data_IF_597429671943
#
_entry.id   IF_597429671943
#
_cell.length_a   1.000
_cell.length_b   1.000
_cell.length_c   1.000
_cell.angle_alpha   90.00
_cell.angle_beta   90.00
_cell.angle_gamma   90.00
#
_symmetry.space_group_name_H-M   'P 1'
#
loop_
_entity.id
_entity.type
_entity.pdbx_description
1 polymer ?
#
# COMPACT_ATOMS: atom_id res chain seq x y z
N UNK A 1 -10.19 3.73 -17.06
CA UNK A 1 -9.80 4.18 -16.71
C UNK A 1 -8.99 4.55 -18.30
N UNK A 2 -8.03 6.39 -18.59
CA UNK A 2 -7.74 5.92 -19.85
C UNK A 2 -5.65 6.36 -19.58
N UNK A 3 -5.54 5.11 -19.85
CA UNK A 3 -4.03 4.32 -19.83
C UNK A 3 -3.30 4.94 -20.28
N UNK A 4 -3.60 5.56 -21.81
CA UNK A 4 -2.57 6.58 -22.50
C UNK A 4 -2.23 7.80 -21.87
N UNK A 5 -3.67 8.11 -21.58
CA UNK A 5 -3.11 9.97 -20.83
C UNK A 5 -2.52 9.97 -19.49
N UNK A 6 -2.74 8.58 -18.83
CA UNK A 6 -1.79 8.44 -17.40
C UNK A 6 -0.12 8.40 -17.78
N UNK A 7 -0.17 7.96 -19.14
CA UNK A 7 1.31 7.33 -19.51
C UNK A 7 1.98 8.43 -19.77
N UNK A 8 1.05 9.41 -20.42
CA UNK A 8 1.76 10.50 -20.56
C UNK A 8 2.36 11.53 -19.87
N UNK A 9 0.99 11.45 -18.49
CA UNK A 9 1.28 12.17 -17.71
C UNK A 9 2.30 11.98 -16.77
N UNK A 10 2.85 10.67 -16.40
CA UNK A 10 3.66 10.22 -15.82
C UNK A 10 5.38 10.36 -16.56
N UNK A 11 4.99 10.20 -17.97
CA UNK A 11 6.17 10.33 -18.70
C UNK A 11 6.86 11.98 -18.79
N UNK A 12 5.71 12.47 -18.70
CA UNK A 12 6.63 13.99 -18.34
C UNK A 12 6.89 14.83 -17.73
N UNK A 13 6.83 14.61 -16.19
CA UNK A 13 7.36 14.15 -14.87
C UNK A 13 8.66 13.48 -14.90
N UNK A 14 8.71 12.21 -15.56
CA UNK A 14 10.09 11.50 -15.76
C UNK A 14 11.08 12.45 -16.59
N UNK A 15 10.43 13.03 -17.56
CA UNK A 15 11.50 13.88 -18.31
C UNK A 15 11.96 15.28 -17.62
N UNK A 16 11.15 15.42 -16.84
CA UNK A 16 11.03 17.10 -16.07
C UNK A 16 12.19 16.54 -14.92
N UNK A 17 12.79 15.20 -14.87
CA UNK A 17 13.97 14.76 -14.39
C UNK A 17 13.66 13.97 -12.74
N UNK A 18 12.12 13.80 -12.53
CA UNK A 18 11.38 13.55 -11.05
C UNK A 18 12.19 11.63 -11.41
N UNK A 19 12.86 11.42 -10.48
CA UNK A 19 13.88 10.35 -10.41
C UNK A 19 13.04 9.13 -10.10
N UNK A 20 11.77 9.07 -8.83
CA UNK A 20 10.95 8.08 -8.87
C UNK A 20 9.18 8.66 -8.67
N UNK A 21 8.43 7.81 -9.39
CA UNK A 21 7.03 8.81 -8.91
C UNK A 21 6.27 7.52 -8.40
N UNK A 22 5.36 7.70 -8.04
CA UNK A 22 4.47 6.97 -6.63
C UNK A 22 2.71 7.16 -7.46
N UNK A 23 2.49 6.06 -8.07
CA UNK A 23 1.25 6.26 -8.47
C UNK A 23 -0.33 6.76 -7.52
N UNK A 24 -1.24 6.70 -8.21
CA UNK A 24 -2.68 7.19 -7.52
C UNK A 24 -3.07 5.93 -6.69
N UNK A 25 -3.35 5.61 -6.32
CA UNK A 25 -4.48 4.24 -5.79
C UNK A 25 -5.06 3.20 -6.58
N UNK A 26 -4.14 2.05 -6.53
CA UNK A 26 -4.21 1.19 -7.54
C UNK A 26 -5.15 -0.11 -6.02
N UNK A 27 -6.31 -0.42 -6.42
CA UNK A 27 -7.00 -0.87 -5.22
C UNK A 27 -6.40 -2.65 -5.80
N UNK A 28 -6.18 -3.60 -4.43
CA UNK A 28 -5.85 -4.66 -4.90
C UNK A 28 -7.10 -5.71 -5.15
N UNK A 29 -8.22 -5.71 -5.06
CA UNK A 29 -9.28 -6.08 -5.03
C UNK A 29 -10.90 -5.12 -5.51
N UNK A 30 -12.07 -5.37 -5.51
CA UNK A 30 -13.33 -4.59 -5.50
C UNK A 30 -13.40 -4.39 -3.98
N UNK A 31 -13.17 -5.10 -3.26
CA UNK A 31 -13.35 -4.48 -1.37
C UNK A 31 -12.50 -3.13 -1.39
N UNK A 32 -11.65 -2.97 -2.25
CA UNK A 32 -10.59 -2.25 -2.15
C UNK A 32 -10.53 -0.92 -2.97
N UNK A 33 -12.01 -0.96 -3.59
CA UNK A 33 -12.23 0.24 -4.24
C UNK A 33 -12.78 1.57 -3.56
N UNK A 34 -11.88 2.78 -3.87
CA UNK A 34 -12.21 3.94 -3.49
C UNK A 34 -14.05 4.31 -3.97
N UNK A 35 -14.29 3.59 -5.00
CA UNK A 35 -15.96 4.12 -5.54
C UNK A 35 -15.61 3.14 -6.77
N UNK A 36 -16.84 2.72 -7.12
CA UNK A 36 -17.19 2.06 -8.18
C UNK A 36 -16.26 2.31 -9.54
N UNK A 37 -15.38 0.92 -10.02
CA UNK A 37 -14.98 0.69 -11.28
C UNK A 37 -13.48 1.98 -10.48
N UNK A 38 -13.07 2.14 -10.00
CA UNK A 38 -11.60 2.42 -9.18
C UNK A 38 -11.05 1.72 -10.16
N UNK A 39 -9.23 2.23 -10.39
CA UNK A 39 -8.46 1.35 -10.90
C UNK A 39 -7.93 -0.10 -9.99
N UNK A 40 -7.62 -0.97 -10.83
CA UNK A 40 -7.68 -2.13 -10.10
C UNK A 40 -6.40 -3.26 -10.81
N UNK A 41 -5.35 -3.58 -10.16
CA UNK A 41 -4.41 -4.61 -10.69
C UNK A 41 -4.93 -6.48 -9.68
N UNK A 42 -5.60 -6.90 -10.50
CA UNK A 42 -6.00 -8.25 -10.05
C UNK A 42 -6.00 -9.71 -10.86
N UNK A 43 -6.00 -9.10 -12.14
CA UNK A 43 -5.45 -10.52 -12.76
C UNK A 43 -4.62 -10.03 -14.02
N UNK A 44 -4.09 -10.64 -14.62
CA UNK A 44 -2.98 -10.74 -15.56
C UNK A 44 -3.03 -10.37 -16.79
N UNK A 45 -4.55 -10.26 -17.14
CA UNK A 45 -5.23 -9.29 -18.53
C UNK A 45 -5.13 -7.77 -18.05
N UNK A 46 -4.87 -7.39 -17.29
CA UNK A 46 -4.80 -6.09 -17.00
C UNK A 46 -3.79 -5.20 -16.67
N UNK A 47 -2.34 -6.46 -16.75
CA UNK A 47 -0.79 -6.16 -16.56
C UNK A 47 -0.55 -5.32 -18.33
N UNK A 48 -1.13 -5.51 -19.45
CA UNK A 48 -0.52 -4.94 -20.23
C UNK A 48 -1.25 -3.37 -20.41
N UNK A 49 -1.77 -3.46 -20.10
CA UNK A 49 -2.69 -1.71 -19.53
C UNK A 49 -1.75 -0.69 -18.91
N UNK A 50 -1.36 -1.64 -17.73
CA UNK A 50 -0.61 -0.90 -16.75
C UNK A 50 1.21 -0.42 -17.25
N UNK A 51 1.33 -1.72 -18.28
CA UNK A 51 2.56 -1.78 -18.50
C UNK A 51 3.01 -0.22 -19.80
N UNK A 52 1.41 0.16 -20.26
CA UNK A 52 1.68 1.28 -21.02
C UNK A 52 2.39 2.70 -20.06
N UNK A 53 2.11 2.32 -18.91
CA UNK A 53 2.55 3.96 -18.00
C UNK A 53 3.86 3.53 -17.46
N UNK A 54 4.53 2.15 -17.13
CA UNK A 54 6.00 1.83 -16.77
C UNK A 54 6.50 1.68 -17.87
N UNK A 55 6.19 1.79 -19.28
CA UNK A 55 7.21 1.46 -20.32
C UNK A 55 7.20 2.72 -20.94
N UNK A 56 6.77 4.06 -20.54
CA UNK A 56 6.60 5.28 -20.82
C UNK A 56 7.76 6.02 -19.97
N UNK A 57 7.34 5.69 -18.68
CA UNK A 57 8.06 6.55 -17.62
C UNK A 57 9.75 6.04 -17.95
N UNK A 58 10.05 4.43 -18.26
CA UNK A 58 11.42 4.08 -18.10
C UNK A 58 11.41 5.11 -19.42
N UNK A 59 10.81 5.22 -20.93
CA UNK A 59 11.66 5.68 -22.14
C UNK A 59 12.00 7.33 -21.63
N UNK A 60 11.72 8.25 -20.76
CA UNK A 60 12.35 8.60 -19.80
C UNK A 60 13.15 8.70 -18.78
N UNK A 61 13.68 7.78 -18.31
CA UNK A 61 14.72 7.50 -17.29
C UNK A 61 14.32 7.42 -15.97
N UNK A 62 13.15 7.41 -16.23
CA UNK A 62 12.09 7.49 -14.84
C UNK A 62 12.30 6.41 -14.10
N UNK A 63 11.69 6.18 -12.66
CA UNK A 63 11.41 5.20 -12.18
C UNK A 63 9.49 5.34 -11.61
N UNK A 64 8.88 4.14 -11.37
CA UNK A 64 7.53 3.87 -11.22
C UNK A 64 6.95 3.21 -9.81
N UNK A 65 6.79 3.44 -9.08
CA UNK A 65 6.05 2.86 -8.38
C UNK A 65 4.53 2.46 -8.28
N UNK A 66 3.97 1.27 -8.07
CA UNK A 66 2.18 1.48 -8.08
C UNK A 66 2.08 1.02 -6.61
N UNK A 67 1.25 2.26 -6.20
CA UNK A 67 0.22 2.52 -4.95
C UNK A 67 -0.71 1.31 -4.74
N UNK A 68 -0.62 0.42 -3.99
CA UNK A 68 -1.41 -0.61 -3.60
C UNK A 68 -2.49 0.08 -2.52
N UNK A 69 -4.00 0.61 -2.63
CA UNK A 69 -4.60 1.11 -1.87
C UNK A 69 -5.87 0.26 -1.97
N UNK A 70 -6.60 0.01 -0.27
CA UNK A 70 -7.44 -0.73 -0.16
C UNK A 70 -7.73 0.06 0.62
N UNK A 71 -9.17 1.09 0.22
CA UNK A 71 -10.19 1.75 1.14
C UNK A 71 -10.31 1.47 1.98
N UNK A 72 -10.40 -0.12 2.49
CA UNK A 72 -11.80 -0.36 3.63
C UNK A 72 -13.03 0.50 4.03
N UNK A 73 -13.26 0.61 5.41
CA UNK A 73 -14.47 1.58 5.33
C UNK A 73 -14.76 2.87 4.31
N UNK A 74 -14.49 3.30 4.32
CA UNK A 74 -14.04 4.69 3.06
C UNK A 74 -14.21 4.66 2.09
N UNK A 75 -14.63 3.29 1.30
CA UNK A 75 -15.32 2.69 0.13
C UNK A 75 -16.61 3.06 0.16
N UNK A 76 -16.78 4.28 -1.49
CA UNK A 76 -18.12 4.48 -1.78
C UNK A 76 -18.30 3.79 -2.43
N UNK A 77 -18.94 2.42 -2.13
CA UNK A 77 -19.67 1.01 -2.60
C UNK A 77 -20.00 -0.06 -1.28
N UNK A 78 -21.32 -0.66 -2.09
CA UNK A 78 -21.51 -1.62 -0.78
C UNK A 78 -21.40 -2.88 -0.14
N UNK A 79 -19.39 -3.17 -0.97
CA UNK A 79 -18.87 -4.72 -0.69
C UNK A 79 -17.55 -4.03 0.03
N UNK A 80 -17.23 -2.85 0.82
CA UNK A 80 -16.76 -2.23 1.42
C UNK A 80 -16.96 -3.29 2.59
N UNK A 81 -15.13 -3.76 3.09
CA UNK A 81 -14.60 -4.56 4.80
C UNK A 81 -14.25 -3.55 5.37
N UNK A 82 -13.95 -4.10 7.00
CA UNK A 82 -12.65 -3.41 7.89
C UNK A 82 -12.71 -4.26 8.81
N UNK A 83 -11.78 -4.17 9.64
CA UNK A 83 -11.59 -4.71 10.97
C UNK A 83 -13.05 -5.39 11.78
N UNK A 84 -13.26 -3.99 11.79
CA UNK A 84 -14.66 -4.00 12.42
C UNK A 84 -15.97 -3.11 11.66
N UNK A 85 -17.13 -3.59 11.70
CA UNK A 85 -18.29 -3.36 10.94
C UNK A 85 -18.79 -1.51 11.86
N UNK A 86 -17.57 -0.63 11.98
CA UNK A 86 -18.02 0.84 11.87
C UNK A 86 -18.19 1.51 10.81
N UNK A 87 -19.25 2.13 10.31
CA UNK A 87 -19.43 3.21 9.05
C UNK A 87 -18.56 4.61 9.16
N UNK A 88 -17.77 4.73 8.64
CA UNK A 88 -16.90 6.29 8.50
C UNK A 88 -17.63 7.46 8.36
N UNK A 89 -17.46 8.28 8.81
CA UNK A 89 -18.22 9.71 8.52
C UNK A 89 -18.50 10.04 7.13
N UNK A 90 -17.96 10.03 6.57
CA UNK A 90 -17.68 10.11 4.66
C UNK A 90 -18.39 9.14 3.81
N UNK A 91 -18.81 8.07 4.24
CA UNK A 91 -19.39 7.30 3.43
C UNK A 91 -21.04 6.50 3.92
N UNK A 92 -21.73 6.49 3.04
CA UNK A 92 -22.99 6.10 3.73
C UNK A 92 -23.34 4.50 3.94
N UNK A 93 -21.88 4.00 3.23
CA UNK A 93 -22.15 2.33 3.23
C UNK A 93 -21.60 1.80 4.81
N UNK A 94 -22.55 1.00 5.62
CA UNK A 94 -21.73 0.27 6.39
C UNK A 94 -20.60 -0.80 6.30
N UNK A 95 -19.42 -1.09 6.50
CA UNK A 95 -18.29 -2.12 5.93
C UNK A 95 -18.66 -3.43 6.74
N UNK A 96 -19.01 -4.38 6.24
CA UNK A 96 -18.59 -6.12 6.85
C UNK A 96 -17.47 -6.49 7.56
N UNK A 97 -17.29 -6.40 8.79
CA UNK A 97 -16.39 -7.00 9.36
C UNK A 97 -15.71 -8.15 8.86
N UNK A 98 -14.22 -8.18 8.83
CA UNK A 98 -13.48 -9.20 8.31
C UNK A 98 -13.79 -10.67 9.27
N UNK A 99 -13.92 -12.08 9.25
CA UNK A 99 -13.65 -13.09 9.54
C UNK A 99 -12.10 -13.30 9.77
N UNK A 100 -11.36 -13.60 9.85
CA UNK A 100 -9.73 -14.63 10.03
C UNK A 100 -9.40 -14.54 8.57
N UNK A 101 -10.29 -15.58 8.07
CA UNK A 101 -10.22 -15.77 6.80
C UNK A 101 -10.17 -14.93 5.98
N UNK A 102 -11.58 -13.98 6.18
CA UNK A 102 -11.14 -12.36 4.95
C UNK A 102 -10.00 -12.17 5.34
N UNK A 103 -9.72 -11.75 6.61
CA UNK A 103 -8.59 -11.03 6.59
C UNK A 103 -7.38 -11.64 6.09
N UNK A 104 -7.10 -12.96 6.51
CA UNK A 104 -6.10 -13.88 5.14
C UNK A 104 -6.19 -13.48 3.60
N UNK A 105 -7.56 -13.68 3.38
CA UNK A 105 -7.75 -12.87 1.54
C UNK A 105 -7.33 -11.93 0.98
N UNK A 106 -7.89 -10.94 2.13
CA UNK A 106 -6.75 -9.46 1.73
C UNK A 106 -5.38 -9.43 1.81
N UNK A 107 -4.72 -9.79 2.32
CA UNK A 107 -3.35 -10.05 2.37
C UNK A 107 -2.75 -10.80 1.40
N UNK A 108 -3.74 -12.04 0.90
CA UNK A 108 -3.60 -12.15 -0.16
C UNK A 108 -3.58 -11.69 -1.48
N UNK A 109 -4.97 -10.76 -1.45
CA UNK A 109 -5.03 -9.62 -2.57
C UNK A 109 -3.72 -8.44 -2.66
N UNK A 110 -3.06 -8.57 -1.57
CA UNK A 110 -2.23 -6.97 -1.71
C UNK A 110 -0.79 -8.01 -2.21
N UNK A 111 -0.41 -8.85 -1.96
CA UNK A 111 0.48 -9.96 -2.45
C UNK A 111 0.32 -10.56 -3.87
N UNK A 112 -1.08 -10.36 -4.39
CA UNK A 112 -0.85 -10.61 -5.65
C UNK A 112 -0.74 -9.43 -6.62
N UNK A 113 -1.28 -8.00 -6.20
CA UNK A 113 -1.20 -6.92 -6.81
C UNK A 113 0.09 -6.27 -6.98
N UNK A 114 1.25 -6.81 -5.88
CA UNK A 114 2.33 -6.41 -6.34
C UNK A 114 3.30 -7.43 -7.31
N UNK A 115 2.72 -8.92 -7.05
CA UNK A 115 3.28 -9.69 -8.36
C UNK A 115 2.91 -9.19 -9.48
N UNK A 116 1.83 -8.75 -9.86
CA UNK A 116 1.71 -8.33 -11.17
C UNK A 116 2.16 -6.81 -11.42
N UNK A 117 2.24 -6.43 -10.20
CA UNK A 117 2.98 -4.92 -10.65
C UNK A 117 4.32 -5.16 -10.91
N UNK A 118 4.78 -5.83 -10.17
CA UNK A 118 6.09 -6.61 -11.00
C UNK A 118 5.86 -7.19 -12.71
N UNK A 119 5.32 -7.70 -12.88
CA UNK A 119 4.97 -8.10 -14.12
C UNK A 119 4.40 -7.00 -15.23
N UNK A 120 3.94 -5.71 -14.48
CA UNK A 120 3.84 -4.96 -15.39
C UNK A 120 4.78 -3.75 -15.84
N UNK A 121 6.26 -4.13 -14.89
CA UNK A 121 7.17 -3.35 -15.25
C UNK A 121 7.60 -2.04 -14.24
N UNK A 122 6.45 -2.30 -13.11
CA UNK A 122 6.89 -1.58 -12.09
C UNK A 122 7.67 -1.39 -11.70
N UNK A 123 9.08 -0.70 -11.17
CA UNK A 123 10.12 -0.52 -10.45
C UNK A 123 9.55 -1.17 -9.00
N UNK A 124 8.84 -0.66 -8.57
CA UNK A 124 8.46 -1.40 -6.86
C UNK A 124 6.89 -0.73 -6.65
N UNK A 125 6.59 -1.56 -5.54
CA UNK A 125 4.98 -0.66 -4.79
C UNK A 125 5.21 -0.23 -3.26
N UNK A 126 4.21 0.73 -3.58
CA UNK A 126 3.92 1.23 -2.50
C UNK A 126 3.00 1.04 -1.95
N UNK A 127 3.09 0.49 -0.24
CA UNK A 127 1.48 -0.07 0.36
C UNK A 127 0.79 0.90 1.40
N UNK A 128 0.06 0.91 0.77
CA UNK A 128 -0.67 2.24 1.64
C UNK A 128 -1.44 2.28 2.98
N UNK A 129 -0.43 2.39 4.09
CA UNK A 129 -0.59 1.72 5.68
C UNK A 129 -1.17 3.11 6.29
N UNK A 130 -1.74 4.29 5.86
CA UNK A 130 -2.09 5.64 6.52
C UNK A 130 -3.31 6.17 5.88
N UNK A 131 -3.40 7.10 7.08
CA UNK A 131 -4.22 8.06 6.39
C UNK A 131 -5.89 7.55 6.65
N UNK A 132 -5.92 6.41 7.88
CA UNK A 132 -7.42 5.75 8.02
C UNK A 132 -7.84 4.76 6.78
N UNK A 133 -6.99 4.06 5.57
CA UNK A 133 -7.30 3.56 5.02
C UNK A 133 -7.07 2.36 5.76
N UNK A 134 -7.69 1.12 4.80
CA UNK A 134 -7.87 -0.17 5.38
C UNK A 134 -6.93 -0.95 6.42
N UNK A 135 -5.33 -0.78 6.23
CA UNK A 135 -4.45 -0.96 7.22
C UNK A 135 -3.84 -0.21 8.19
N UNK A 136 -4.68 0.97 8.59
CA UNK A 136 -4.34 1.78 9.74
C UNK A 136 -5.80 1.73 10.09
N UNK A 137 -6.68 1.76 9.75
CA UNK A 137 -7.95 0.64 10.34
C UNK A 137 -7.47 -0.26 10.82
N UNK A 138 -6.66 -1.65 10.81
CA UNK A 138 -6.15 -2.48 11.77
C UNK A 138 -5.52 -1.91 13.01
N UNK A 139 -4.83 -0.89 12.70
CA UNK A 139 -3.90 -0.13 13.81
C UNK A 139 -4.11 0.37 14.77
N UNK A 140 -5.41 1.37 14.59
CA UNK A 140 -5.66 2.15 15.28
C UNK A 140 -7.42 1.95 16.42
N UNK A 141 -7.29 1.80 17.11
CA UNK A 141 -8.36 1.12 18.14
C UNK A 141 -9.43 1.81 18.32
N UNK A 142 -9.71 2.98 17.93
CA UNK A 142 -10.81 3.73 17.10
C UNK A 142 -12.04 2.71 16.15
N UNK A 143 -10.88 2.07 15.30
CA UNK A 143 -11.49 1.37 14.40
C UNK A 143 -11.56 -0.29 14.11
N UNK A 144 -10.63 -0.59 14.90
CA UNK A 144 -10.43 -2.18 15.62
C UNK A 144 -11.29 -2.33 16.87
N UNK A 145 -12.41 -3.14 16.69
CA UNK A 145 -12.74 -3.18 18.06
C UNK A 145 -12.40 -4.94 18.24
N UNK A 146 -11.51 -5.66 17.26
CA UNK A 146 -11.97 -7.18 17.38
C UNK A 146 -11.17 -7.41 18.35
N UNK A 147 -11.18 -8.83 19.10
CA UNK A 147 -10.46 -9.68 20.49
C UNK A 147 -10.05 -10.59 19.85
N UNK A 148 -9.82 -11.02 18.51
CA UNK A 148 -8.83 -12.13 17.91
C UNK A 148 -7.45 -11.90 17.77
N UNK A 149 -6.30 -12.09 17.46
CA UNK A 149 -5.34 -12.49 16.54
C UNK A 149 -5.16 -11.30 15.69
N UNK A 150 -5.79 -9.97 15.52
CA UNK A 150 -6.36 -9.12 14.13
C UNK A 150 -6.30 -8.08 15.06
N UNK A 151 -6.42 -8.03 16.24
CA UNK A 151 -6.87 -6.88 17.22
C UNK A 151 -6.62 -6.95 19.03
N UNK A 152 -7.04 -5.92 19.81
CA UNK A 152 -6.96 -6.14 20.91
C UNK A 152 -5.25 -5.13 21.06
N UNK A 153 -4.13 -5.77 21.21
CA UNK A 153 -2.97 -5.70 21.97
C UNK A 153 -2.38 -5.03 20.67
N UNK A 154 -1.31 -4.01 20.67
CA UNK A 154 -0.97 -3.37 19.64
C UNK A 154 0.05 -4.53 18.52
N UNK A 155 0.99 -5.63 19.47
CA UNK A 155 1.39 -6.39 18.51
C UNK A 155 0.13 -7.48 17.41
N UNK A 156 -1.14 -7.51 17.64
CA UNK A 156 -1.80 -8.17 17.04
C UNK A 156 -2.59 -7.10 16.31
N UNK A 157 -2.64 -6.10 16.54
CA UNK A 157 -3.31 -4.89 15.33
C UNK A 157 -1.72 -4.77 14.85
N UNK A 158 -0.38 -4.64 14.71
CA UNK A 158 0.52 -4.59 13.71
C UNK A 158 0.24 -5.78 12.82
N UNK A 159 -0.19 -6.76 12.88
CA UNK A 159 0.31 -8.30 12.65
C UNK A 159 -0.54 -8.19 11.04
N UNK A 160 -1.63 -7.60 10.63
CA UNK A 160 -1.71 -7.44 9.04
C UNK A 160 -0.68 -6.41 8.36
N UNK A 161 -0.06 -5.69 8.76
CA UNK A 161 0.82 -4.73 7.83
C UNK A 161 1.87 -5.42 7.74
N UNK A 162 1.98 -5.92 8.92
CA UNK A 162 3.85 -6.84 8.75
C UNK A 162 3.41 -8.01 8.07
N UNK A 163 2.29 -8.80 7.94
CA UNK A 163 1.97 -9.81 6.87
C UNK A 163 1.89 -10.03 5.91
N UNK A 164 1.17 -8.44 5.03
CA UNK A 164 1.67 -7.88 3.77
C UNK A 164 2.39 -7.41 3.68
N UNK A 165 3.51 -6.86 4.40
CA UNK A 165 5.05 -6.36 3.91
C UNK A 165 5.91 -7.86 3.86
N UNK A 166 5.89 -8.79 4.68
CA UNK A 166 6.59 -9.55 4.77
C UNK A 166 6.49 -10.73 3.20
N UNK A 167 4.92 -10.84 3.67
CA UNK A 167 4.78 -12.00 2.20
C UNK A 167 5.10 -11.01 0.79
N UNK A 168 4.52 -10.04 0.65
CA UNK A 168 5.07 -9.07 -0.76
C UNK A 168 6.19 -8.91 -0.92
N UNK A 169 7.51 -8.82 0.16
CA UNK A 169 8.79 -9.09 -0.11
C UNK A 169 8.95 -10.21 -0.51
N UNK A 170 8.53 -11.63 -0.16
CA UNK A 170 8.26 -13.19 -0.07
C UNK A 170 8.60 -13.20 -1.61
N UNK A 171 7.22 -13.04 -2.04
CA UNK A 171 6.53 -12.83 -3.13
C UNK A 171 7.35 -11.97 -4.64
N UNK A 172 7.76 -11.40 -4.52
CA UNK A 172 8.43 -9.73 -5.38
C UNK A 172 10.35 -9.97 -5.31
N UNK A 173 10.85 -10.54 -4.55
CA UNK A 173 12.70 -10.79 -4.38
C UNK A 173 13.05 -9.40 -3.56
N UNK A 174 13.83 -9.58 -3.48
CA UNK A 174 15.04 -8.26 -3.00
C UNK A 174 14.49 -7.38 -3.72
N UNK A 175 14.70 -7.15 -5.25
CA UNK A 175 15.25 -6.59 -5.92
C UNK A 175 14.21 -5.28 -6.59
N UNK A 176 13.06 -5.91 -6.00
CA UNK A 176 11.67 -5.12 -6.03
C UNK A 176 11.68 -3.89 -4.84
N UNK A 177 11.21 -2.75 -5.35
CA UNK A 177 11.06 -1.47 -4.22
C UNK A 177 9.56 -1.67 -3.53
N UNK A 178 9.96 -1.75 -2.21
CA UNK A 178 8.70 -1.59 -1.22
C UNK A 178 8.68 -0.70 -0.67
N UNK A 179 7.71 0.22 -0.43
CA UNK A 179 7.28 1.35 0.38
C UNK A 179 6.54 1.22 0.95
N UNK A 180 6.39 1.46 2.46
CA UNK A 180 5.24 1.65 3.38
C UNK A 180 5.05 2.87 3.71
N UNK A 181 3.81 3.37 3.56
CA UNK A 181 3.45 4.16 3.77
C UNK A 181 2.66 4.89 5.03
N UNK A 182 3.07 5.40 5.75
CA UNK A 182 3.45 5.41 8.05
C UNK A 182 2.62 6.47 7.86
N UNK A 183 1.58 6.36 8.90
CA UNK A 183 0.63 7.44 9.43
C UNK A 183 1.68 7.43 10.88
N UNK A 184 1.82 9.00 10.86
CA UNK A 184 2.93 9.51 12.28
C UNK A 184 1.98 10.17 12.98
N UNK A 185 0.96 10.24 12.47
CA UNK A 185 -0.12 10.58 13.74
C UNK A 185 -1.57 10.30 12.79
N UNK A 186 -2.74 10.27 14.01
CA UNK A 186 -4.05 9.59 13.46
C UNK A 186 -4.90 10.50 14.49
N UNK A 187 -5.41 11.73 13.92
CA UNK A 187 -6.17 12.87 14.15
C UNK A 187 -7.78 12.11 14.46
N UNK A 188 -7.78 11.05 15.29
CA UNK A 188 -8.95 10.73 15.76
C UNK A 188 -8.45 10.42 17.53
N UNK A 189 -10.26 9.87 18.22
CA UNK A 189 -9.81 9.21 19.47
C UNK A 189 -9.16 8.31 19.50
N UNK A 190 -8.34 7.47 20.42
CA UNK A 190 -7.72 6.06 20.94
C UNK A 190 -7.00 5.78 19.44
N UNK A 191 -6.30 7.10 19.04
CA UNK A 191 -5.00 6.88 17.59
C UNK A 191 -4.00 6.52 17.92
N UNK A 192 -3.15 5.90 16.79
CA UNK A 192 -1.98 5.58 17.55
C UNK A 192 -1.07 6.35 18.16
N UNK A 193 -0.43 6.17 19.39
CA UNK A 193 0.44 6.80 19.97
C UNK A 193 2.19 6.64 19.02
N UNK A 194 2.74 7.69 20.01
CA UNK A 194 4.28 8.02 19.18
C UNK A 194 4.89 6.73 19.21
N UNK A 195 5.17 6.01 20.61
CA UNK A 195 5.55 4.59 20.51
C UNK A 195 5.26 3.44 19.73
N UNK A 196 3.78 3.36 19.36
CA UNK A 196 3.52 2.50 18.37
C UNK A 196 3.84 2.39 17.24
N UNK A 197 4.12 3.97 16.70
CA UNK A 197 4.59 4.21 15.33
C UNK A 197 5.49 3.82 15.08
N UNK A 198 6.82 4.25 15.93
CA UNK A 198 7.87 3.73 16.05
C UNK A 198 8.11 2.17 16.13
N UNK A 199 7.50 1.31 16.80
CA UNK A 199 7.15 0.30 17.17
C UNK A 199 6.83 -0.72 15.60
N UNK A 200 6.33 0.33 14.82
CA UNK A 200 5.40 -0.12 13.88
C UNK A 200 6.45 -0.38 12.49
N UNK A 201 7.14 1.03 12.69
CA UNK A 201 8.21 1.59 11.74
C UNK A 201 9.38 0.37 11.61
N UNK A 202 9.94 0.13 13.17
CA UNK A 202 11.30 -0.89 13.49
C UNK A 202 10.69 -1.94 12.65
N UNK A 203 9.27 -2.83 12.77
CA UNK A 203 9.23 -3.86 12.28
C UNK A 203 8.90 -4.06 11.28
N UNK A 204 8.51 -2.96 10.42
CA UNK A 204 8.70 -2.83 8.94
C UNK A 204 9.68 -3.18 8.42
N UNK A 205 10.85 -2.37 8.75
CA UNK A 205 11.81 -2.52 8.91
C UNK A 205 12.62 -3.81 8.38
N UNK A 206 12.38 -4.40 9.63
CA UNK A 206 12.47 -5.91 9.62
C UNK A 206 12.53 -6.67 8.91
N UNK A 207 10.91 -6.83 8.54
CA UNK A 207 10.21 -7.52 7.48
C UNK A 207 10.77 -7.30 6.32
N UNK A 208 11.00 -5.79 5.43
CA UNK A 208 12.01 -6.23 4.29
C UNK A 208 13.08 -6.29 4.13
N UNK A 209 13.84 -6.90 5.38
CA UNK A 209 15.28 -7.74 5.44
C UNK A 209 16.34 -6.40 5.03
N UNK A 210 15.79 -5.15 5.18
CA UNK A 210 16.97 -3.84 5.16
C UNK A 210 17.88 -4.70 6.24
N UNK A 211 18.49 -4.60 6.12
CA UNK A 211 20.05 -4.63 7.17
C UNK A 211 20.58 -3.42 7.32
N UNK A 212 20.88 -2.95 8.72
CA UNK A 212 21.59 -1.35 8.96
C UNK A 212 22.38 -0.84 7.57
N UNK A 213 23.39 -1.61 7.40
CA UNK A 213 24.44 -1.20 6.23
C UNK A 213 23.40 -1.20 5.04
N UNK A 214 22.44 -1.81 4.27
CA UNK A 214 21.60 -1.92 3.41
C UNK A 214 20.97 -0.24 3.55
N UNK A 215 20.45 0.36 4.03
CA UNK A 215 19.91 1.43 4.27
C UNK A 215 20.53 2.57 4.72
N UNK A 216 21.71 2.34 4.85
CA UNK A 216 22.52 3.32 5.46
C UNK A 216 23.66 3.97 3.66
N UNK A 217 23.62 2.77 3.32
CA UNK A 217 23.94 2.72 1.87
C UNK A 217 23.02 2.88 1.13
N UNK A 218 21.74 3.15 0.56
CA UNK A 218 20.87 3.20 0.14
C UNK A 218 20.41 5.08 0.37
N UNK A 219 20.75 5.66 1.51
CA UNK A 219 20.74 6.92 2.09
C UNK A 219 21.57 7.88 1.49
N UNK A 220 23.25 7.16 1.61
CA UNK A 220 24.31 7.82 1.41
C UNK A 220 24.01 8.07 -0.17
N UNK A 221 23.81 7.22 -0.92
CA UNK A 221 23.64 6.87 -2.09
C UNK A 221 22.59 8.13 -2.82
N UNK A 222 21.52 8.38 -1.99
CA UNK A 222 20.62 9.33 -2.16
C UNK A 222 21.35 10.96 -1.87
N UNK A 223 22.03 10.77 -1.07
CA UNK A 223 22.82 12.10 -0.52
C UNK A 223 23.80 12.78 -1.57
N UNK A 224 24.54 11.60 -1.82
CA UNK A 224 25.76 11.85 -3.20
C UNK A 224 24.83 12.53 -4.33
N UNK A 225 24.05 12.05 -4.65
CA UNK A 225 22.94 12.43 -6.06
C UNK A 225 22.75 13.95 -5.54
N UNK A 226 22.35 14.68 -4.17
CA UNK A 226 21.63 15.74 -3.93
C UNK A 226 22.45 17.33 -3.71
N UNK A 227 24.33 16.56 -3.75
CA UNK A 227 25.32 16.73 -3.72
C UNK A 227 25.65 17.67 -4.81
N UNK A 228 25.40 16.91 -5.84
CA UNK A 228 26.34 16.85 -7.27
C UNK A 228 24.72 18.13 -8.42
#
# INVERSE_FOLDING_TARGET
RDYPRLAAYFAERAAGGVGLIVTGGIAPNIAGWTKPFAGTLVWSGQVKRHRLVTDAVHAEGGRVCMQILHSGRYGYHPFTVAPSAIRAPISPFKPRALTDRGVKKQIGAFVRSAKLARDAGYDGVEVMGSEGYFLNQFLVNHTNKRTDRWGGSYENRMRLPLEVVRRTREAVGTDFIIIYRLSMIDLVPDGSTYDEVVQLAKEIENKLNLNEEEGKKILKDIQNRYED
#
